data_IF_311982120529
#
_entry.id   IF_311982120529
#
_cell.length_a   1.000
_cell.length_b   1.000
_cell.length_c   1.000
_cell.angle_alpha   90.00
_cell.angle_beta   90.00
_cell.angle_gamma   90.00
#
_symmetry.space_group_name_H-M   'P 1'
#
loop_
_entity.id
_entity.type
_entity.pdbx_description
1 polymer ?
#
# COMPACT_ATOMS: atom_id res chain seq x y z
N UNK A 1 -26.30 13.67 9.51
CA UNK A 1 -24.99 14.43 8.94
C UNK A 1 -23.95 14.45 9.66
N UNK A 2 -23.59 14.71 10.57
CA UNK A 2 -22.93 15.04 12.09
C UNK A 2 -21.91 13.24 12.13
N UNK A 3 -23.54 12.45 12.86
CA UNK A 3 -22.65 10.64 12.35
C UNK A 3 -21.49 10.64 11.09
N UNK A 4 -22.04 10.83 10.19
CA UNK A 4 -21.52 10.60 8.79
C UNK A 4 -19.60 11.72 9.25
N UNK A 5 -19.52 12.43 9.60
CA UNK A 5 -18.05 13.45 9.50
C UNK A 5 -17.75 12.89 10.83
N UNK A 6 -18.22 12.38 12.04
CA UNK A 6 -17.49 11.38 13.08
C UNK A 6 -17.04 10.04 12.76
N UNK A 7 -18.12 9.28 11.97
CA UNK A 7 -17.91 8.24 11.11
C UNK A 7 -15.83 8.30 10.48
N UNK A 8 -16.36 9.42 9.37
CA UNK A 8 -15.21 9.87 8.26
C UNK A 8 -13.82 10.36 9.17
N UNK A 9 -14.06 11.14 10.16
CA UNK A 9 -12.88 11.45 11.13
C UNK A 9 -12.47 10.43 11.63
N UNK A 10 -12.94 9.32 12.02
CA UNK A 10 -12.74 7.89 13.07
C UNK A 10 -11.96 7.00 11.90
N UNK A 11 -12.19 7.02 10.67
CA UNK A 11 -11.57 6.42 9.62
C UNK A 11 -10.45 7.00 8.78
N UNK A 12 -10.72 8.31 8.99
CA UNK A 12 -9.17 8.93 8.33
C UNK A 12 -8.11 8.94 9.39
N UNK A 13 -8.12 9.29 10.89
CA UNK A 13 -7.77 8.75 11.99
C UNK A 13 -6.65 7.59 12.10
N UNK A 14 -7.63 6.66 11.80
CA UNK A 14 -7.22 5.29 11.89
C UNK A 14 -6.41 4.81 10.65
N UNK A 15 -6.45 5.09 9.55
CA UNK A 15 -5.76 5.50 8.27
C UNK A 15 -4.38 5.94 8.38
N UNK A 16 -4.29 7.16 8.64
CA UNK A 16 -3.53 7.55 9.29
C UNK A 16 -2.00 7.32 10.52
N UNK A 17 -3.22 6.27 11.38
CA UNK A 17 -2.31 6.16 12.44
C UNK A 17 -1.79 4.56 11.68
N UNK A 18 -2.06 3.54 10.88
CA UNK A 18 -1.58 2.93 10.18
C UNK A 18 -0.13 3.26 9.29
N UNK A 19 -0.09 4.77 8.87
CA UNK A 19 1.04 5.09 8.59
C UNK A 19 2.55 5.66 8.96
N UNK A 20 1.67 5.25 10.54
CA UNK A 20 3.11 5.75 11.72
C UNK A 20 3.88 4.17 12.20
N UNK A 21 3.30 2.68 11.16
CA UNK A 21 4.38 1.71 11.57
C UNK A 21 4.99 1.62 10.82
N UNK A 22 6.23 1.41 11.80
CA UNK A 22 7.67 1.86 10.84
C UNK A 22 8.04 0.97 9.81
N UNK A 23 7.46 -0.45 9.69
CA UNK A 23 7.58 -1.22 8.83
C UNK A 23 6.43 -0.98 7.28
N UNK A 24 5.44 -0.27 7.22
CA UNK A 24 4.51 0.72 6.56
C UNK A 24 5.63 1.80 5.94
N UNK A 25 5.98 2.08 6.80
CA UNK A 25 7.10 3.53 6.20
C UNK A 25 8.11 3.00 5.04
N UNK A 26 8.85 1.96 5.81
CA UNK A 26 9.90 1.43 4.68
C UNK A 26 9.29 0.74 3.23
N UNK A 27 8.04 0.18 3.34
CA UNK A 27 7.82 0.19 1.89
C UNK A 27 6.68 1.33 1.21
N UNK A 28 6.71 2.19 1.97
CA UNK A 28 6.10 3.59 1.58
C UNK A 28 7.17 4.03 0.66
N UNK A 29 8.46 4.37 1.28
CA UNK A 29 9.58 4.64 1.01
C UNK A 29 10.45 3.99 -0.02
N UNK A 30 10.20 2.86 -0.30
CA UNK A 30 10.26 1.77 -1.23
C UNK A 30 9.74 2.15 -2.74
N UNK A 31 8.57 2.38 -2.63
CA UNK A 31 7.74 3.02 -3.77
C UNK A 31 8.08 4.42 -4.21
N UNK A 32 7.84 5.04 -3.42
CA UNK A 32 8.49 6.62 -3.26
C UNK A 32 9.71 6.75 -4.20
N UNK A 33 10.59 5.69 -3.72
CA UNK A 33 12.03 5.81 -4.54
C UNK A 33 11.73 4.98 -5.46
N UNK A 34 11.03 3.76 -6.23
CA UNK A 34 10.99 3.73 -7.51
C UNK A 34 10.38 4.49 -8.47
N UNK A 35 9.67 5.26 -7.65
CA UNK A 35 8.37 6.12 -8.65
C UNK A 35 9.76 7.20 -8.78
N UNK A 36 9.94 7.84 -8.20
CA UNK A 36 11.30 8.57 -8.85
C UNK A 36 12.13 8.28 -9.66
N UNK A 37 12.85 7.33 -9.25
CA UNK A 37 13.93 6.51 -10.24
C UNK A 37 13.36 5.84 -11.65
N UNK A 38 12.11 5.46 -11.36
CA UNK A 38 11.77 5.03 -12.88
C UNK A 38 10.84 6.39 -13.50
N UNK A 39 10.51 7.16 -13.37
CA UNK A 39 9.83 8.75 -13.94
C UNK A 39 11.54 9.34 -14.02
N UNK A 40 13.01 9.44 -13.40
CA UNK A 40 13.37 9.60 -14.07
C UNK A 40 14.28 9.00 -15.28
N UNK A 41 14.25 7.68 -15.57
CA UNK A 41 14.43 7.05 -16.07
C UNK A 41 13.92 6.90 -17.39
N UNK A 42 12.76 6.89 -17.11
CA UNK A 42 11.59 7.08 -18.72
C UNK A 42 11.16 8.53 -19.42
N UNK A 43 11.90 9.43 -18.52
CA UNK A 43 11.94 11.14 -18.65
C UNK A 43 13.52 10.77 -19.85
N UNK A 44 14.47 10.33 -19.50
CA UNK A 44 15.59 10.31 -20.28
C UNK A 44 15.91 9.46 -21.60
N UNK A 45 15.38 7.73 -20.90
CA UNK A 45 15.82 7.07 -22.37
C UNK A 45 14.63 7.16 -23.42
N UNK A 46 13.31 7.20 -22.67
CA UNK A 46 11.88 7.46 -23.53
C UNK A 46 11.34 8.30 -23.62
N UNK A 47 12.04 9.46 -23.28
CA UNK A 47 11.55 10.76 -23.82
C UNK A 47 10.18 11.33 -23.44
N UNK A 48 9.77 10.73 -22.74
CA UNK A 48 8.20 10.92 -21.45
C UNK A 48 8.46 12.51 -20.84
N UNK A 49 7.53 12.98 -20.92
CA UNK A 49 7.00 14.47 -20.07
C UNK A 49 7.12 13.26 -18.72
N UNK A 50 7.53 14.24 -18.01
CA UNK A 50 7.49 13.72 -16.33
C UNK A 50 6.35 13.22 -16.04
N UNK A 51 5.04 14.06 -16.28
CA UNK A 51 3.61 13.71 -15.73
C UNK A 51 3.30 12.28 -16.36
N UNK A 52 3.89 12.23 -17.61
CA UNK A 52 3.48 10.72 -18.30
C UNK A 52 4.39 9.42 -18.08
N UNK A 53 6.02 10.13 -17.70
CA UNK A 53 6.67 8.92 -17.16
C UNK A 53 6.05 8.23 -15.90
N UNK A 54 5.38 9.45 -15.23
CA UNK A 54 5.26 9.36 -13.48
C UNK A 54 4.27 8.19 -13.56
N UNK A 55 2.83 8.34 -14.34
CA UNK A 55 1.72 8.04 -14.72
C UNK A 55 1.96 6.41 -15.16
N UNK A 56 2.67 6.61 -16.24
CA UNK A 56 3.62 5.06 -16.76
C UNK A 56 4.13 4.21 -15.66
N UNK A 57 4.82 4.40 -14.62
CA UNK A 57 5.38 3.92 -13.56
C UNK A 57 4.39 3.90 -12.33
N UNK A 58 3.46 4.71 -12.00
CA UNK A 58 2.06 4.43 -11.35
C UNK A 58 1.09 3.00 -11.57
N UNK A 59 0.89 3.39 -12.75
CA UNK A 59 0.06 1.88 -13.75
C UNK A 59 0.71 0.77 -13.97
N UNK A 60 1.90 0.51 -13.95
CA UNK A 60 2.73 -0.42 -14.22
C UNK A 60 3.18 -0.97 -12.84
N UNK A 61 3.12 -0.56 -11.77
CA UNK A 61 3.24 -0.68 -9.94
C UNK A 61 1.84 -1.41 -9.63
N UNK A 62 0.98 -0.47 -10.37
CA UNK A 62 -0.65 -1.14 -9.72
C UNK A 62 -1.12 -2.25 -10.35
N UNK A 63 -0.09 -2.59 -11.22
CA UNK A 63 -0.50 -3.82 -12.25
C UNK A 63 -1.77 -3.61 -13.05
N UNK A 64 -2.34 -2.11 -13.49
CA UNK A 64 -3.08 -1.35 -14.21
C UNK A 64 -2.83 -1.32 -15.96
N UNK A 65 -1.31 -1.28 -15.66
CA UNK A 65 -0.81 -1.16 -17.13
C UNK A 65 -1.33 0.26 -17.86
N UNK A 66 -0.66 0.80 -18.69
CA UNK A 66 -0.60 2.11 -19.40
C UNK A 66 -1.31 1.68 -21.20
N UNK A 67 -2.03 1.99 -21.47
CA UNK A 67 -2.86 1.72 -22.99
C UNK A 67 -1.95 2.12 -24.38
N UNK A 68 -1.11 3.17 -24.34
CA UNK A 68 -0.72 3.88 -25.61
C UNK A 68 0.41 3.54 -25.45
N UNK A 69 1.48 3.50 -24.74
CA UNK A 69 3.08 3.58 -24.49
C UNK A 69 3.39 2.34 -23.60
N UNK A 70 4.53 1.81 -24.59
CA UNK A 70 5.67 0.49 -24.08
C UNK A 70 6.97 1.57 -24.85
N UNK A 71 7.75 0.82 -23.68
CA UNK A 71 9.29 0.96 -24.16
C UNK A 71 9.49 1.04 -25.08
N UNK A 72 10.35 1.96 -26.22
CA UNK A 72 10.47 1.28 -28.02
C UNK A 72 11.93 0.94 -27.62
N UNK A 73 12.70 1.19 -26.62
CA UNK A 73 14.21 0.93 -26.46
C UNK A 73 14.53 -0.33 -26.32
N UNK A 74 15.93 -0.98 -26.65
CA UNK A 74 16.07 -2.15 -25.72
C UNK A 74 16.38 -2.27 -24.38
N UNK A 75 16.66 -0.99 -24.07
CA UNK A 75 17.47 -0.37 -22.46
C UNK A 75 15.86 -0.34 -21.78
N UNK A 76 14.75 -0.06 -22.46
CA UNK A 76 13.69 0.67 -21.83
C UNK A 76 12.97 -0.69 -21.68
N UNK A 77 12.87 -1.55 -22.39
CA UNK A 77 12.50 -3.21 -22.46
C UNK A 77 13.35 -3.96 -20.95
N UNK A 78 14.27 -3.89 -20.90
CA UNK A 78 15.22 -4.53 -20.10
C UNK A 78 14.60 -4.18 -18.39
N UNK A 79 14.75 -2.50 -18.26
CA UNK A 79 14.87 -2.23 -17.22
C UNK A 79 12.95 -1.69 -16.81
N UNK A 80 11.96 -1.84 -18.13
CA UNK A 80 10.74 -2.32 -17.79
C UNK A 80 10.41 -3.75 -17.03
N UNK A 81 11.01 -4.53 -17.33
CA UNK A 81 11.08 -6.47 -16.82
C UNK A 81 11.41 -6.36 -15.74
N UNK A 82 12.23 -5.80 -15.22
CA UNK A 82 13.29 -5.55 -14.02
C UNK A 82 12.28 -4.60 -12.79
N UNK A 83 12.10 -3.63 -13.40
CA UNK A 83 10.99 -2.61 -12.72
C UNK A 83 9.63 -3.27 -12.37
N UNK A 84 9.34 -4.13 -12.91
CA UNK A 84 7.83 -4.81 -12.91
C UNK A 84 8.08 -5.90 -12.24
N UNK A 85 9.16 -6.90 -11.85
CA UNK A 85 9.18 -7.62 -10.89
C UNK A 85 9.45 -7.12 -8.89
N UNK A 86 10.21 -6.23 -9.27
CA UNK A 86 10.77 -5.31 -8.56
C UNK A 86 9.43 -4.49 -7.82
N UNK A 87 8.76 -3.64 -8.32
CA UNK A 87 7.44 -3.19 -8.13
C UNK A 87 6.87 -3.63 -7.69
N UNK A 88 6.03 -4.54 -8.49
CA UNK A 88 5.11 -5.24 -8.18
C UNK A 88 5.08 -6.12 -6.46
N UNK A 89 6.62 -6.64 -6.52
CA UNK A 89 6.44 -7.07 -5.02
C UNK A 89 7.16 -6.37 -3.85
N UNK A 90 7.33 -5.19 -4.10
CA UNK A 90 7.07 -4.18 -2.91
C UNK A 90 5.45 -3.48 -2.66
N UNK A 91 5.16 -3.44 -4.15
CA UNK A 91 3.49 -2.94 -4.09
C UNK A 91 2.56 -4.10 -3.00
N UNK A 92 2.92 -5.64 -3.68
CA UNK A 92 2.05 -6.63 -2.84
C UNK A 92 2.83 -6.96 -0.87
N UNK A 93 4.40 -6.44 -1.10
CA UNK A 93 3.95 -6.10 -0.01
C UNK A 93 3.73 -4.71 0.98
N UNK A 94 3.43 -3.69 0.66
CA UNK A 94 2.91 -2.75 1.29
C UNK A 94 1.19 -3.14 1.25
N UNK A 95 0.38 -3.83 -0.01
CA UNK A 95 -0.77 -4.55 0.56
C UNK A 95 -1.06 -5.52 1.96
N UNK A 96 -0.14 -5.93 1.62
CA UNK A 96 0.05 -7.41 2.86
C UNK A 96 0.28 -6.77 4.37
N UNK A 97 0.98 -5.58 4.50
CA UNK A 97 0.75 -4.48 5.53
C UNK A 97 -0.33 -4.29 5.90
N UNK A 98 -1.10 -3.98 5.26
CA UNK A 98 -2.51 -2.86 5.26
C UNK A 98 -3.04 -4.41 5.74
N UNK A 99 -3.17 -5.45 5.10
CA UNK A 99 -4.23 -6.69 5.21
C UNK A 99 -4.07 -7.20 6.32
N UNK A 100 -2.64 -7.33 7.01
CA UNK A 100 -2.45 -7.60 8.57
C UNK A 100 -2.74 -6.37 9.51
N UNK A 101 -2.36 -5.20 8.79
CA UNK A 101 -3.33 -4.34 10.15
C UNK A 101 -4.76 -4.38 10.14
N UNK A 102 -5.22 -4.60 9.18
CA UNK A 102 -7.06 -4.83 9.03
C UNK A 102 -7.33 -6.23 9.66
N UNK A 103 -6.68 -7.41 9.80
CA UNK A 103 -7.06 -8.41 10.36
C UNK A 103 -6.09 -8.62 11.49
N UNK A 104 -5.37 -8.13 12.49
CA UNK A 104 -4.87 -8.06 13.50
C UNK A 104 -5.58 -7.14 14.68
N UNK A 105 -6.46 -5.99 13.93
CA UNK A 105 -7.85 -5.46 14.45
C UNK A 105 -8.65 -6.18 15.40
N UNK A 106 -9.28 -7.25 13.93
CA UNK A 106 -10.56 -8.27 14.17
C UNK A 106 -9.66 -9.02 15.22
N UNK A 107 -8.34 -9.31 15.29
CA UNK A 107 -7.97 -10.82 16.29
C UNK A 107 -7.72 -10.44 17.96
N UNK A 108 -7.45 -8.86 17.97
CA UNK A 108 -7.68 -8.86 19.22
C UNK A 108 -8.70 -8.12 19.74
N UNK A 109 -10.28 -7.44 19.06
CA UNK A 109 -10.95 -7.96 19.58
C UNK A 109 -11.55 -9.01 20.12
N UNK A 110 -11.97 -9.96 19.54
CA UNK A 110 -12.15 -11.62 19.72
C UNK A 110 -11.74 -12.05 20.89
N UNK A 111 -10.34 -11.93 21.46
CA UNK A 111 -9.73 -12.83 22.70
C UNK A 111 -9.96 -11.74 23.59
N UNK A 112 -10.66 -10.30 23.73
CA UNK A 112 -10.66 -9.95 24.62
C UNK A 112 -12.15 -9.82 25.02
N UNK A 113 -13.29 -10.54 23.88
CA UNK A 113 -14.73 -10.56 24.25
C UNK A 113 -14.39 -12.04 24.69
N UNK A 114 -13.63 -12.61 24.77
CA UNK A 114 -13.66 -14.66 24.88
C UNK A 114 -12.63 -14.24 26.43
N UNK A 115 -11.73 -13.73 26.70
CA UNK A 115 -11.65 -13.14 28.03
C UNK A 115 -12.51 -12.63 28.76
N UNK A 116 -13.51 -11.56 28.70
CA UNK A 116 -14.22 -10.95 29.15
C UNK A 116 -15.26 -12.46 29.60
N UNK A 117 -15.89 -12.93 28.51
CA UNK A 117 -17.24 -13.59 28.95
C UNK A 117 -16.43 -14.93 30.21
N UNK A 118 -15.36 -15.42 29.71
CA UNK A 118 -14.46 -16.39 30.76
C UNK A 118 -14.86 -15.56 32.27
N UNK A 119 -14.49 -14.67 32.27
CA UNK A 119 -14.49 -13.92 33.41
C UNK A 119 -16.09 -13.67 34.17
N UNK A 120 -17.12 -13.17 33.41
CA UNK A 120 -18.44 -13.41 33.81
C UNK A 120 -19.04 -14.78 34.28
N UNK A 121 -18.70 -16.07 33.67
CA UNK A 121 -18.68 -17.36 33.59
C UNK A 121 -18.31 -17.66 35.06
N UNK A 122 -17.16 -17.12 35.50
CA UNK A 122 -16.35 -17.67 36.67
C UNK A 122 -17.21 -16.69 37.77
N UNK A 123 -17.43 -15.31 37.59
CA UNK A 123 -18.36 -14.58 38.44
C UNK A 123 -19.37 -15.02 39.13
N UNK A 124 -20.25 -15.80 38.06
CA UNK A 124 -21.39 -16.22 38.43
C UNK A 124 -21.84 -17.68 38.73
N UNK A 125 -20.98 -18.16 39.15
CA UNK A 125 -20.85 -19.69 39.87
C UNK A 125 -19.65 -19.62 41.08
N UNK A 126 -19.66 -18.00 41.68
CA UNK A 126 -19.06 -18.07 43.21
C UNK A 126 -19.94 -17.25 43.88
#
# INVERSE_FOLDING_TARGET
MISFVLTLKRLLTGLFHAFKLKNFQVFFVLIVLLLVSGTIFYTTEENLSVIDALYFCITTLSTVGHPDFMPKTGLGKIFTMIYIIVGTGVFMGLLSYVAYGVVQSNQKDGDIDTERDRFKKKAKHK
#
